data_IF_006044397933
#
_entry.id   IF_006044397933
#
_cell.length_a   1.000
_cell.length_b   1.000
_cell.length_c   1.000
_cell.angle_alpha   90.00
_cell.angle_beta   90.00
_cell.angle_gamma   90.00
#
_symmetry.space_group_name_H-M   'P 1'
#
loop_
_entity.id
_entity.type
_entity.pdbx_description
1 polymer ?
#
# COMPACT_ATOMS: atom_id res chain seq x y z
N UNK A 1 -24.26 73.35 18.02
CA UNK A 1 -23.62 72.22 18.71
C UNK A 1 -24.72 70.92 18.78
N UNK A 2 -25.39 70.82 18.97
CA UNK A 2 -26.33 70.05 19.25
C UNK A 2 -27.35 69.28 18.08
N UNK A 3 -27.24 69.39 16.87
CA UNK A 3 -27.52 68.88 15.84
C UNK A 3 -26.23 68.02 14.94
N UNK A 4 -24.66 68.65 15.20
CA UNK A 4 -23.65 68.06 14.60
C UNK A 4 -23.46 66.81 15.44
N UNK A 5 -23.85 66.82 16.61
CA UNK A 5 -23.64 65.49 17.53
C UNK A 5 -25.13 64.31 17.33
N UNK A 6 -25.74 64.54 17.19
CA UNK A 6 -27.01 63.82 16.62
C UNK A 6 -26.54 63.16 15.56
N UNK A 7 -26.36 63.86 14.34
CA UNK A 7 -26.10 63.37 13.08
C UNK A 7 -24.85 62.51 12.77
N UNK A 8 -23.90 62.51 13.40
CA UNK A 8 -22.55 61.55 14.10
C UNK A 8 -22.91 60.44 14.58
N UNK A 9 -23.67 60.49 15.67
CA UNK A 9 -24.46 59.44 16.28
C UNK A 9 -24.89 58.50 15.62
N UNK A 10 -25.83 58.98 14.22
CA UNK A 10 -26.94 58.41 13.53
C UNK A 10 -25.71 57.79 12.39
N UNK A 11 -25.22 58.24 11.75
CA UNK A 11 -23.96 57.59 11.24
C UNK A 11 -23.37 56.78 11.63
N UNK A 12 -22.76 56.63 13.27
CA UNK A 12 -22.32 55.86 13.45
C UNK A 12 -22.92 54.30 14.22
N UNK A 13 -24.11 54.36 14.07
CA UNK A 13 -25.00 52.88 14.40
C UNK A 13 -25.14 52.48 12.95
N UNK A 14 -25.57 53.25 11.91
CA UNK A 14 -25.60 52.88 11.00
C UNK A 14 -24.65 51.52 9.73
N UNK A 15 -23.51 52.11 10.51
CA UNK A 15 -21.88 51.18 10.70
C UNK A 15 -21.59 50.32 10.66
N UNK A 16 -22.67 49.80 11.88
CA UNK A 16 -22.44 48.76 12.51
C UNK A 16 -23.57 47.95 11.67
N UNK A 17 -24.45 47.99 11.50
CA UNK A 17 -25.24 47.21 10.31
C UNK A 17 -24.14 46.38 9.65
N UNK A 18 -23.86 47.09 8.69
CA UNK A 18 -23.56 46.49 7.27
C UNK A 18 -22.26 45.63 7.50
N UNK A 19 -21.53 45.45 8.94
CA UNK A 19 -20.88 44.63 8.87
C UNK A 19 -20.71 43.25 9.14
N UNK A 20 -22.07 42.78 8.69
CA UNK A 20 -22.62 41.98 9.71
C UNK A 20 -23.16 40.66 8.32
N UNK A 21 -22.63 41.02 6.95
CA UNK A 21 -22.31 40.10 5.57
C UNK A 21 -21.66 39.02 5.57
N UNK A 22 -21.28 38.30 6.67
CA UNK A 22 -20.26 37.12 6.54
C UNK A 22 -20.78 36.13 5.20
N UNK A 23 -20.25 36.22 4.18
CA UNK A 23 -20.53 35.39 3.21
C UNK A 23 -20.68 34.02 3.80
N UNK A 24 -21.63 33.55 3.63
CA UNK A 24 -21.88 31.81 4.18
C UNK A 24 -20.75 30.83 2.84
N UNK A 25 -19.99 30.66 3.50
CA UNK A 25 -19.11 29.61 2.39
C UNK A 25 -20.31 28.54 2.13
N UNK A 26 -21.03 28.82 0.83
CA UNK A 26 -21.86 27.20 0.67
C UNK A 26 -20.33 26.42 0.28
N UNK A 27 -20.15 25.71 1.52
CA UNK A 27 -19.35 24.27 1.00
C UNK A 27 -20.32 23.40 0.44
N UNK A 28 -19.56 23.23 -0.95
CA UNK A 28 -20.59 22.52 -1.86
C UNK A 28 -19.79 21.18 -1.54
N UNK A 29 -20.45 20.40 -0.29
CA UNK A 29 -19.97 18.69 0.10
C UNK A 29 -20.75 17.76 -1.49
N UNK A 30 -19.33 17.79 -2.11
CA UNK A 30 -19.66 16.99 -3.29
C UNK A 30 -19.78 15.74 -2.46
N UNK A 31 -21.14 15.39 -2.61
CA UNK A 31 -21.57 13.53 -2.16
C UNK A 31 -20.77 12.47 -2.44
N UNK A 32 -19.52 12.65 -1.99
CA UNK A 32 -18.63 11.18 -1.87
C UNK A 32 -19.13 10.05 -1.75
N UNK A 33 -20.08 9.58 -2.60
CA UNK A 33 -21.08 8.12 -2.04
C UNK A 33 -19.49 7.33 -2.16
N UNK A 34 -19.07 6.75 -0.98
CA UNK A 34 -18.03 5.96 -1.02
C UNK A 34 -19.02 4.35 -1.49
N UNK A 35 -18.26 3.83 -2.43
CA UNK A 35 -18.70 2.49 -2.79
C UNK A 35 -18.84 1.41 -2.15
N UNK A 36 -18.24 1.50 -1.34
CA UNK A 36 -18.27 0.52 -0.02
C UNK A 36 -19.83 0.50 0.78
N UNK A 37 -20.26 1.49 1.19
CA UNK A 37 -21.88 1.41 1.60
C UNK A 37 -22.74 1.36 0.13
N UNK A 38 -22.24 1.73 -0.89
CA UNK A 38 -23.86 0.87 -1.86
C UNK A 38 -23.44 -0.36 -1.99
N UNK A 39 -24.35 -1.22 -1.58
CA UNK A 39 -24.31 -2.61 -2.04
C UNK A 39 -23.80 -2.98 -3.51
N UNK A 40 -22.95 -4.23 -3.90
CA UNK A 40 -22.40 -4.34 -5.51
C UNK A 40 -22.80 -3.47 -6.26
N UNK A 41 -21.71 -3.12 -6.96
CA UNK A 41 -21.30 -2.40 -7.91
C UNK A 41 -21.23 -3.12 -8.94
N UNK A 42 -21.91 -3.77 -9.27
CA UNK A 42 -22.36 -4.42 -10.95
C UNK A 42 -21.27 -3.58 -11.95
N UNK A 43 -20.29 -3.70 -12.19
CA UNK A 43 -19.57 -3.25 -13.19
C UNK A 43 -19.49 -4.19 -14.27
N UNK A 44 -19.90 -4.40 -15.53
CA UNK A 44 -19.18 -4.94 -16.77
C UNK A 44 -18.03 -4.83 -16.66
N UNK A 45 -17.50 -6.19 -17.01
CA UNK A 45 -15.61 -6.46 -17.82
C UNK A 45 -15.62 -5.63 -18.73
N UNK A 46 -15.08 -4.56 -19.33
CA UNK A 46 -14.53 -4.41 -20.85
C UNK A 46 -12.97 -5.28 -20.72
N UNK A 47 -13.07 -5.84 -22.53
CA UNK A 47 -11.92 -5.73 -22.67
C UNK A 47 -11.45 -5.00 -23.86
N UNK A 48 -9.66 -5.29 -23.43
CA UNK A 48 -8.77 -4.38 -24.91
C UNK A 48 -8.03 -4.81 -25.20
N UNK A 49 -7.90 -4.58 -26.48
CA UNK A 49 -6.39 -5.40 -26.65
C UNK A 49 -5.18 -4.29 -26.63
N UNK A 50 -4.57 -5.01 -26.50
CA UNK A 50 -3.05 -3.92 -26.17
C UNK A 50 -2.16 -4.07 -27.44
N UNK A 51 -1.75 -2.83 -28.01
CA UNK A 51 -0.90 -2.69 -29.41
C UNK A 51 0.39 -2.76 -27.64
N UNK A 52 1.39 -3.50 -28.93
CA UNK A 52 2.41 -2.99 -27.86
C UNK A 52 3.67 -2.66 -29.25
N UNK A 53 4.68 -1.74 -28.96
CA UNK A 53 5.30 -1.07 -29.58
C UNK A 53 7.18 -2.27 -29.36
N UNK A 54 7.14 -2.18 -30.92
CA UNK A 54 8.57 -3.01 -30.90
C UNK A 54 10.61 -2.24 -29.42
N UNK A 55 9.84 -0.78 -29.28
CA UNK A 55 10.83 -0.03 -28.64
C UNK A 55 10.82 -0.31 -26.95
N UNK A 56 12.02 -0.61 -26.87
CA UNK A 56 12.17 -0.86 -25.37
C UNK A 56 12.09 0.94 -24.80
N UNK A 57 11.75 0.52 -23.71
CA UNK A 57 11.44 2.25 -23.19
C UNK A 57 11.93 1.69 -21.66
N UNK A 58 12.67 2.88 -20.98
CA UNK A 58 13.35 3.07 -19.49
C UNK A 58 12.99 4.26 -18.80
N UNK A 59 12.43 4.24 -17.56
CA UNK A 59 12.17 5.10 -16.27
C UNK A 59 13.13 4.74 -15.45
N UNK A 60 13.31 5.83 -14.82
CA UNK A 60 14.58 5.51 -13.90
C UNK A 60 13.89 6.91 -12.39
N UNK A 61 13.87 6.69 -11.44
CA UNK A 61 13.43 6.96 -9.97
C UNK A 61 14.68 6.83 -9.10
N UNK A 62 14.98 7.81 -8.41
CA UNK A 62 15.87 8.04 -7.45
C UNK A 62 14.98 8.77 -5.93
N UNK A 63 14.89 8.20 -5.27
CA UNK A 63 14.68 8.27 -3.92
C UNK A 63 15.29 8.57 -2.34
N UNK A 64 15.11 9.75 -1.28
CA UNK A 64 15.65 9.51 -0.34
C UNK A 64 15.42 8.18 0.45
N UNK A 65 15.63 7.38 1.24
CA UNK A 65 14.91 6.28 2.08
C UNK A 65 14.17 6.50 3.21
N UNK A 66 14.94 8.13 3.69
CA UNK A 66 14.03 8.28 5.09
C UNK A 66 12.85 9.32 5.00
N UNK A 67 12.32 9.40 3.44
CA UNK A 67 11.16 9.72 3.34
C UNK A 67 10.38 9.10 2.86
N UNK A 68 10.29 7.39 2.69
CA UNK A 68 9.41 6.68 2.09
C UNK A 68 9.77 5.17 3.07
N UNK A 69 9.83 5.63 4.35
CA UNK A 69 9.79 4.28 4.97
C UNK A 69 8.73 3.18 5.34
N UNK A 70 7.37 4.92 5.30
CA UNK A 70 6.44 4.11 5.87
C UNK A 70 5.16 4.16 4.35
N UNK A 71 5.72 3.95 3.40
CA UNK A 71 5.50 4.16 1.77
C UNK A 71 4.64 1.98 2.06
N UNK A 72 4.02 1.67 1.29
CA UNK A 72 3.75 0.45 1.18
C UNK A 72 4.80 -0.01 -0.09
N UNK A 73 5.44 -1.52 0.55
CA UNK A 73 6.51 -1.70 0.12
C UNK A 73 7.97 -1.23 0.45
N UNK A 74 7.66 0.63 1.08
CA UNK A 74 8.63 0.66 1.79
C UNK A 74 9.66 2.19 0.45
N UNK A 75 10.49 1.99 1.09
CA UNK A 75 11.57 2.70 -0.12
C UNK A 75 11.91 2.08 -1.46
N UNK A 76 12.16 0.70 -1.15
CA UNK A 76 12.43 -0.34 -2.62
C UNK A 76 10.55 0.02 -3.52
N UNK A 77 9.36 -0.44 -3.08
CA UNK A 77 8.28 0.01 -3.81
C UNK A 77 7.89 1.46 -4.39
N UNK A 78 8.39 2.24 -3.52
CA UNK A 78 8.60 3.72 -3.91
C UNK A 78 9.12 4.32 -5.02
N UNK A 79 10.21 3.47 -4.70
CA UNK A 79 11.23 4.29 -5.56
C UNK A 79 10.70 3.22 -7.41
N UNK A 80 10.57 1.80 -7.18
CA UNK A 80 10.12 1.17 -8.45
C UNK A 80 8.38 2.29 -9.08
N UNK A 81 7.69 2.35 -8.42
CA UNK A 81 6.53 2.60 -9.00
C UNK A 81 6.56 4.48 -8.90
N UNK A 82 7.59 5.07 -8.87
CA UNK A 82 8.69 6.31 -9.94
C UNK A 82 8.72 6.31 -10.79
N UNK A 83 9.35 4.67 -10.82
CA UNK A 83 10.39 4.52 -12.28
C UNK A 83 9.21 3.85 -13.51
N UNK A 84 8.31 3.44 -12.96
CA UNK A 84 7.23 3.01 -13.81
C UNK A 84 6.49 4.85 -14.17
N UNK A 85 5.87 5.48 -13.21
CA UNK A 85 5.62 6.36 -13.51
C UNK A 85 6.26 7.45 -14.65
N UNK A 86 7.72 7.29 -14.23
CA UNK A 86 8.93 8.11 -15.34
C UNK A 86 8.68 7.70 -16.45
N UNK A 87 8.97 6.25 -16.73
CA UNK A 87 9.08 5.35 -17.86
C UNK A 87 7.54 5.38 -18.85
N UNK A 88 6.51 5.59 -18.06
CA UNK A 88 5.11 5.74 -18.71
C UNK A 88 4.73 7.34 -18.97
N UNK A 89 5.17 8.25 -18.67
CA UNK A 89 5.16 9.92 -19.03
C UNK A 89 5.85 10.24 -19.86
N UNK A 90 7.22 9.08 -20.07
CA UNK A 90 8.25 9.66 -21.19
C UNK A 90 7.77 8.63 -22.40
N UNK A 91 7.12 8.00 -22.11
CA UNK A 91 6.86 7.03 -23.61
C UNK A 91 5.06 7.48 -23.91
N UNK A 92 4.31 8.20 -23.55
CA UNK A 92 3.17 8.39 -23.21
C UNK A 92 2.46 6.63 -23.67
N UNK A 93 2.49 6.02 -22.54
CA UNK A 93 1.97 4.48 -23.01
C UNK A 93 0.82 4.54 -21.56
N UNK A 94 0.21 3.15 -22.00
CA UNK A 94 -0.86 3.24 -20.42
C UNK A 94 -0.20 2.33 -19.38
N UNK A 95 0.18 0.79 -19.88
CA UNK A 95 1.24 0.21 -19.31
C UNK A 95 2.38 -0.27 -20.27
N UNK A 96 3.28 -0.81 -19.04
CA UNK A 96 4.56 -1.51 -19.52
C UNK A 96 4.72 -3.04 -19.58
N UNK A 97 4.84 -3.45 -20.56
CA UNK A 97 4.81 -5.06 -20.92
C UNK A 97 6.07 -5.77 -20.37
N UNK A 98 5.48 -6.49 -19.54
CA UNK A 98 7.03 -7.73 -19.56
C UNK A 98 8.33 -6.38 -18.80
N UNK A 99 7.57 -5.88 -17.79
CA UNK A 99 8.93 -5.10 -16.91
C UNK A 99 9.98 -5.96 -16.22
N UNK A 100 11.12 -5.00 -16.37
CA UNK A 100 12.31 -5.63 -15.36
C UNK A 100 12.74 -4.36 -14.95
N UNK A 101 13.16 -4.94 -13.78
CA UNK A 101 13.41 -4.19 -12.45
C UNK A 101 14.46 -4.20 -12.19
N UNK A 102 15.58 -2.61 -11.83
CA UNK A 102 16.79 -2.91 -11.33
C UNK A 102 17.02 -2.22 -10.25
N UNK A 103 17.53 -2.70 -8.95
CA UNK A 103 17.20 -1.56 -8.15
C UNK A 103 18.71 -1.74 -7.36
N UNK A 104 19.31 -0.41 -7.46
CA UNK A 104 20.58 -0.08 -6.20
C UNK A 104 20.25 0.51 -5.14
N UNK A 105 20.32 0.12 -4.16
CA UNK A 105 20.31 0.55 -2.31
C UNK A 105 21.72 1.12 -1.95
N UNK A 106 21.78 2.31 -1.70
CA UNK A 106 23.02 2.79 -1.30
C UNK A 106 22.87 3.36 0.17
N UNK A 107 22.07 2.77 0.63
CA UNK A 107 21.85 2.64 1.94
C UNK A 107 21.04 4.32 2.64
N UNK A 108 21.25 5.47 1.79
CA UNK A 108 20.32 6.85 2.15
C UNK A 108 19.77 6.88 0.89
N UNK A 109 19.92 6.61 -0.14
CA UNK A 109 19.14 6.25 -1.58
C UNK A 109 19.12 5.15 -1.81
N UNK A 110 17.95 5.17 -2.82
CA UNK A 110 17.22 4.24 -3.36
C UNK A 110 17.39 4.06 -4.85
N UNK A 111 18.31 3.83 -6.21
CA UNK A 111 17.46 3.97 -7.22
C UNK A 111 16.96 3.11 -7.86
N UNK A 112 16.29 3.03 -8.34
CA UNK A 112 14.93 1.71 -9.45
C UNK A 112 14.75 2.36 -10.92
N UNK A 113 15.49 1.00 -11.55
CA UNK A 113 15.17 1.60 -12.93
C UNK A 113 14.39 0.78 -13.42
N UNK A 114 13.38 0.72 -14.19
CA UNK A 114 12.07 0.15 -15.13
C UNK A 114 12.46 0.20 -16.66
N UNK A 115 12.87 -1.53 -17.11
CA UNK A 115 12.98 -1.79 -18.67
C UNK A 115 11.72 -2.39 -19.09
N UNK A 116 10.90 -2.14 -20.04
CA UNK A 116 9.84 -2.63 -20.85
C UNK A 116 9.50 -2.19 -21.88
N UNK A 117 8.16 -2.68 -22.49
CA UNK A 117 8.18 -2.71 -23.81
C UNK A 117 6.70 -1.52 -23.98
N UNK A 118 6.73 -0.23 -24.10
CA UNK A 118 5.88 0.37 -23.89
C UNK A 118 4.06 -0.31 -24.60
N UNK A 119 2.89 -0.54 -23.85
CA UNK A 119 1.91 -1.22 -24.16
C UNK A 119 0.83 -0.07 -24.30
N UNK A 120 -0.31 -0.12 -24.79
CA UNK A 120 -1.08 1.07 -25.34
C UNK A 120 -2.63 0.53 -25.58
N UNK A 121 -3.59 0.78 -24.46
CA UNK A 121 -5.22 -0.05 -24.90
C UNK A 121 -5.63 0.23 -26.04
N UNK A 122 -6.18 -0.26 -26.78
CA UNK A 122 -7.41 -0.46 -27.96
C UNK A 122 -8.20 -0.79 -27.95
N UNK A 123 -9.32 -0.69 -28.91
CA UNK A 123 -10.41 -1.38 -29.32
C UNK A 123 -11.06 -2.23 -28.07
N UNK A 124 -11.15 -1.09 -26.46
CA UNK A 124 -12.46 -1.29 -25.79
C UNK A 124 -13.40 -2.02 -25.98
N UNK A 125 -14.48 -2.96 -26.07
CA UNK A 125 -15.23 -3.91 -26.32
C UNK A 125 -16.29 -4.53 -25.05
N UNK A 126 -17.17 -4.59 -25.15
CA UNK A 126 -17.75 -5.90 -24.21
C UNK A 126 -17.58 -7.30 -24.38
N UNK A 127 -17.47 -8.00 -23.42
CA UNK A 127 -16.81 -9.67 -23.50
C UNK A 127 -18.18 -10.64 -24.16
N UNK A 128 -17.34 -11.24 -25.25
CA UNK A 128 -18.25 -12.07 -25.88
C UNK A 128 -18.17 -13.44 -25.35
N UNK A 129 -18.92 -14.44 -25.92
CA UNK A 129 -18.00 -15.87 -25.60
C UNK A 129 -17.40 -16.16 -25.74
N UNK A 130 -16.70 -15.59 -26.97
CA UNK A 130 -15.45 -16.02 -27.63
C UNK A 130 -14.09 -15.84 -27.01
N UNK A 131 -14.78 -14.78 -26.26
CA UNK A 131 -13.23 -13.88 -24.95
C UNK A 131 -13.28 -15.17 -23.72
N UNK A 132 -14.08 -15.97 -23.45
CA UNK A 132 -14.54 -16.73 -22.31
C UNK A 132 -12.85 -17.77 -22.11
N UNK A 133 -12.41 -17.95 -23.84
CA UNK A 133 -11.64 -19.33 -23.93
C UNK A 133 -10.14 -18.49 -23.50
N UNK A 134 -10.20 -17.15 -23.97
CA UNK A 134 -8.75 -16.94 -23.00
C UNK A 134 -8.53 -16.44 -21.64
N UNK A 135 -10.18 -16.47 -21.22
CA UNK A 135 -9.37 -16.44 -19.64
C UNK A 135 -9.01 -17.43 -18.43
N UNK A 136 -10.11 -18.69 -19.70
CA UNK A 136 -10.17 -20.02 -19.19
C UNK A 136 -8.21 -20.48 -19.01
N UNK A 137 -7.71 -19.97 -19.90
CA UNK A 137 -6.36 -20.63 -20.19
C UNK A 137 -5.34 -19.68 -18.85
N UNK A 138 -5.68 -18.56 -18.75
CA UNK A 138 -4.84 -18.03 -18.45
C UNK A 138 -5.54 -18.48 -16.54
N UNK A 139 -6.76 -18.46 -16.47
CA UNK A 139 -6.81 -19.11 -15.05
C UNK A 139 -5.97 -20.16 -14.62
N UNK A 140 -5.67 -21.25 -15.80
CA UNK A 140 -5.06 -22.61 -15.61
C UNK A 140 -3.61 -22.28 -15.54
N UNK A 141 -2.96 -21.28 -16.26
CA UNK A 141 -1.41 -20.99 -16.28
C UNK A 141 -1.26 -20.64 -14.34
N UNK A 142 -2.10 -19.49 -14.04
CA UNK A 142 -1.91 -18.81 -12.31
C UNK A 142 -1.66 -19.87 -11.72
N UNK A 143 -2.48 -21.12 -11.65
CA UNK A 143 -3.17 -22.15 -10.54
C UNK A 143 -1.19 -22.89 -10.89
N UNK A 144 -0.60 -22.84 -12.04
CA UNK A 144 0.31 -23.90 -11.85
C UNK A 144 1.86 -23.01 -12.17
N UNK A 145 1.81 -21.98 -11.68
CA UNK A 145 2.85 -20.46 -11.24
C UNK A 145 2.73 -20.98 -9.81
N UNK A 146 1.57 -20.72 -9.40
CA UNK A 146 1.64 -20.50 -7.89
C UNK A 146 2.00 -22.04 -7.44
N UNK A 147 1.88 -23.15 -7.95
CA UNK A 147 2.19 -24.51 -7.89
C UNK A 147 3.72 -24.66 -7.81
N UNK A 148 4.46 -24.15 -8.49
CA UNK A 148 5.79 -24.39 -9.05
C UNK A 148 6.82 -23.31 -8.08
N UNK A 149 5.63 -22.27 -7.47
CA UNK A 149 6.22 -21.84 -6.18
C UNK A 149 6.47 -22.43 -5.16
N UNK A 150 5.36 -22.77 -4.67
CA UNK A 150 5.33 -24.08 -3.70
C UNK A 150 6.06 -25.18 -3.42
N UNK A 151 6.61 -25.46 -4.72
CA UNK A 151 7.50 -27.07 -4.84
C UNK A 151 8.83 -25.72 -4.54
N UNK A 152 9.27 -25.15 -5.33
CA UNK A 152 10.99 -24.70 -5.03
C UNK A 152 11.30 -24.11 -3.70
N UNK A 153 9.89 -24.16 -2.77
CA UNK A 153 10.49 -23.42 -1.31
C UNK A 153 9.33 -24.84 -0.02
N UNK A 154 9.93 -25.84 -0.75
CA UNK A 154 9.92 -27.55 0.26
C UNK A 154 11.80 -26.85 0.71
N UNK A 155 11.05 -26.51 1.83
CA UNK A 155 12.52 -26.90 3.30
C UNK A 155 12.85 -28.60 2.57
N UNK A 156 14.02 -28.42 2.48
CA UNK A 156 14.29 -29.61 2.48
C UNK A 156 14.83 -30.47 4.40
N UNK A 157 13.21 -30.98 4.29
CA UNK A 157 13.56 -31.22 5.86
C UNK A 157 14.43 -32.23 6.47
N UNK A 158 15.35 -31.86 6.96
CA UNK A 158 16.76 -32.54 7.81
C UNK A 158 15.69 -33.40 8.21
N UNK A 159 16.18 -34.91 8.44
CA UNK A 159 15.40 -36.10 9.12
C UNK A 159 15.83 -36.13 10.18
N UNK A 160 14.89 -36.45 11.42
CA UNK A 160 14.93 -36.70 13.20
C UNK A 160 16.63 -36.26 13.63
N UNK A 161 17.17 -35.67 13.44
CA UNK A 161 18.41 -36.03 14.58
C UNK A 161 18.30 -36.37 15.92
N UNK A 162 18.36 -37.34 16.14
CA UNK A 162 18.45 -38.20 17.60
C UNK A 162 19.62 -37.44 18.52
N UNK A 163 19.48 -36.32 18.53
CA UNK A 163 20.38 -35.87 20.47
C UNK A 163 19.99 -35.62 21.69
N UNK A 164 20.26 -36.28 22.52
CA UNK A 164 19.92 -36.58 23.22
C UNK A 164 20.81 -35.26 24.53
N UNK A 165 19.73 -34.60 25.21
CA UNK A 165 20.32 -33.69 25.89
C UNK A 165 19.79 -33.90 27.18
N UNK A 166 20.56 -34.28 28.24
CA UNK A 166 20.23 -34.45 29.36
C UNK A 166 20.54 -33.11 30.74
N UNK A 167 20.12 -32.25 30.06
CA UNK A 167 20.74 -30.79 30.64
C UNK A 167 19.32 -30.22 31.33
N UNK A 168 18.03 -30.63 30.80
CA UNK A 168 16.68 -29.91 31.47
C UNK A 168 16.16 -30.72 32.53
N UNK A 169 16.86 -32.01 33.20
CA UNK A 169 16.34 -32.23 34.22
C UNK A 169 17.29 -32.16 35.70
N UNK A 170 17.45 -31.47 36.06
CA UNK A 170 18.55 -30.90 36.80
C UNK A 170 18.14 -29.91 37.31
N UNK A 171 17.94 -28.86 37.06
CA UNK A 171 17.39 -27.91 37.42
C UNK A 171 15.82 -27.95 37.61
N UNK A 172 14.63 -28.58 37.49
CA UNK A 172 13.78 -29.13 38.24
C UNK A 172 13.34 -29.77 39.66
N UNK A 173 14.73 -30.21 39.97
CA UNK A 173 15.09 -31.31 41.09
C UNK A 173 15.70 -30.72 42.19
N UNK A 174 16.28 -29.31 41.98
CA UNK A 174 16.94 -28.51 43.29
C UNK A 174 15.79 -27.26 43.50
N UNK A 175 14.61 -27.06 42.92
CA UNK A 175 13.58 -26.22 42.94
C UNK A 175 12.50 -26.73 44.09
N UNK A 176 12.05 -27.98 43.87
CA UNK A 176 11.61 -29.15 44.51
C UNK A 176 12.40 -29.40 46.12
N UNK A 177 13.03 -29.42 45.74
CA UNK A 177 13.94 -29.90 47.54
C UNK A 177 14.02 -29.05 48.17
N UNK A 178 13.61 -27.04 47.78
CA UNK A 178 13.95 -25.76 48.44
C UNK A 178 12.35 -25.21 48.60
N UNK A 179 11.75 -25.85 48.56
CA UNK A 179 10.25 -25.95 48.94
C UNK A 179 9.63 -27.17 49.88
N UNK A 180 10.51 -28.22 49.99
CA UNK A 180 10.03 -28.99 51.36
C UNK A 180 10.79 -28.66 52.30
N UNK A 181 11.95 -27.62 52.76
CA UNK A 181 12.53 -27.36 53.59
C UNK A 181 12.28 -26.05 54.96
N UNK A 182 11.11 -25.61 54.62
CA UNK A 182 10.54 -24.58 55.22
C UNK A 182 9.26 -25.03 55.88
N UNK A 183 9.35 -25.48 57.29
CA UNK A 183 8.72 -25.66 58.33
C UNK A 183 9.35 -26.68 59.01
N UNK A 184 9.66 -26.67 60.23
CA UNK A 184 9.05 -26.12 61.27
C UNK A 184 9.45 -25.32 62.61
N UNK A 185 8.66 -24.88 63.66
CA UNK A 185 8.70 -24.54 65.19
C UNK A 185 8.76 -23.36 65.29
N UNK A 186 9.07 -22.18 66.17
CA UNK A 186 7.84 -22.31 67.03
C UNK A 186 8.20 -22.91 68.02
N UNK A 187 8.75 -22.73 68.88
CA UNK A 187 8.83 -22.28 70.68
C UNK A 187 10.28 -21.13 70.99
N UNK A 188 9.45 -20.53 72.12
CA UNK A 188 10.18 -19.90 73.48
C UNK A 188 11.19 -19.45 73.37
N UNK A 189 11.36 -18.10 73.90
CA UNK A 189 10.99 -17.38 75.07
C UNK A 189 10.30 -15.55 74.64
#
# INVERSE_FOLDING_TARGET
>A
MKLTLKVLLYILTASIVLSSCQLAHKSASIGVEDIKKSGFVMAKPLISDIEVDNQKIEGRAVISNKLYQASAGGARGAAMNLAVIDAVKKANCDIIVQPVYEIENSGTYTTATVRGFAGRYKNFREITAEDTAAFNVRAKLDRTSAVRERENNVQVDAGPVKGKSKVGALVGVILLIGLLGALPALTKD
#
